data_IF_918824090930
#
_entry.id   IF_918824090930
#
_cell.length_a   1.000
_cell.length_b   1.000
_cell.length_c   1.000
_cell.angle_alpha   90.00
_cell.angle_beta   90.00
_cell.angle_gamma   90.00
#
_symmetry.space_group_name_H-M   'P 1'
#
loop_
_entity.id
_entity.type
_entity.pdbx_description
1 polymer ?
#
# COMPACT_ATOMS: atom_id res chain seq x y z
N UNK A 1 0.11 16.55 -1.30
CA UNK A 1 0.79 17.13 -0.20
C UNK A 1 1.13 16.80 1.04
N UNK A 2 2.38 16.90 1.31
CA UNK A 2 3.10 16.33 2.85
C UNK A 2 2.36 16.89 4.20
N UNK A 3 1.90 15.13 4.99
CA UNK A 3 1.70 15.26 5.64
C UNK A 3 0.11 15.57 6.71
N UNK A 4 -0.77 15.33 5.60
CA UNK A 4 -2.45 15.31 6.20
C UNK A 4 -2.22 14.18 7.06
N UNK A 5 -2.56 14.60 8.59
CA UNK A 5 -3.33 13.49 9.56
C UNK A 5 -4.62 13.59 8.83
N UNK A 6 -5.25 14.52 8.18
CA UNK A 6 -6.72 15.08 7.97
C UNK A 6 -7.39 13.78 7.26
N UNK A 7 -8.43 13.13 7.94
CA UNK A 7 -9.79 12.13 7.60
C UNK A 7 -9.88 12.35 6.24
N UNK A 8 -10.09 13.15 5.57
CA UNK A 8 -10.35 13.23 4.25
C UNK A 8 -9.52 12.34 3.41
N UNK A 9 -7.91 12.69 3.59
CA UNK A 9 -6.86 11.80 2.74
C UNK A 9 -6.58 10.28 2.64
N UNK A 10 -7.64 9.84 4.07
CA UNK A 10 -7.67 8.64 4.35
C UNK A 10 -8.57 8.17 3.56
N UNK A 11 -9.11 8.68 2.77
CA UNK A 11 -10.70 8.46 1.46
C UNK A 11 -11.44 7.74 2.40
N UNK A 12 -11.77 7.84 3.88
CA UNK A 12 -12.60 7.40 4.48
C UNK A 12 -13.84 8.62 3.98
N UNK A 13 -15.18 8.21 3.63
CA UNK A 13 -16.36 9.03 4.21
C UNK A 13 -16.70 9.53 5.26
N UNK A 14 -16.87 10.66 5.20
CA UNK A 14 -16.47 12.19 6.36
C UNK A 14 -18.74 12.45 6.01
N UNK A 15 -19.07 13.03 5.25
CA UNK A 15 -20.45 13.40 5.41
C UNK A 15 -20.77 14.00 3.37
N UNK A 16 -21.57 14.40 3.27
CA UNK A 16 -22.13 14.74 1.80
C UNK A 16 -21.55 16.41 1.88
N UNK A 17 -20.94 17.05 2.50
CA UNK A 17 -20.21 18.53 2.54
C UNK A 17 -18.97 18.37 1.89
N UNK A 18 -18.85 19.25 0.45
CA UNK A 18 -17.61 18.94 -0.35
C UNK A 18 -16.78 19.54 0.61
N UNK A 19 -16.66 20.42 1.46
CA UNK A 19 -15.72 21.46 1.61
C UNK A 19 -14.75 20.33 3.21
N UNK A 20 -15.53 19.24 3.19
CA UNK A 20 -14.93 18.50 4.25
C UNK A 20 -13.71 17.63 3.57
N UNK A 21 -13.57 17.83 2.59
CA UNK A 21 -12.62 17.22 1.34
C UNK A 21 -11.72 17.67 0.90
N UNK A 22 -11.48 19.59 1.25
CA UNK A 22 -10.62 20.33 0.60
C UNK A 22 -9.31 19.94 0.77
N UNK A 23 -8.53 18.88 1.34
CA UNK A 23 -7.20 18.37 1.30
C UNK A 23 -6.97 17.41 0.09
N UNK A 24 -8.15 16.58 -0.54
CA UNK A 24 -7.80 16.02 -1.69
C UNK A 24 -8.24 16.83 -2.84
N UNK A 25 -9.12 18.31 -3.03
CA UNK A 25 -9.35 18.74 -4.03
C UNK A 25 -8.22 19.98 -4.17
N UNK A 26 -7.59 20.34 -2.75
CA UNK A 26 -6.18 21.01 -2.60
C UNK A 26 -4.94 20.51 -4.02
N UNK A 27 -4.98 19.05 -3.62
CA UNK A 27 -3.89 18.32 -4.19
C UNK A 27 -4.46 18.43 -5.74
N UNK A 28 -5.27 18.23 -6.60
CA UNK A 28 -5.99 18.01 -7.59
C UNK A 28 -5.20 18.40 -8.64
N UNK A 29 -4.66 17.63 -9.93
CA UNK A 29 -3.91 18.05 -10.84
C UNK A 29 -4.49 18.57 -12.03
N UNK A 30 -5.59 18.21 -12.32
CA UNK A 30 -6.39 19.01 -13.07
C UNK A 30 -7.70 20.03 -12.98
N UNK A 31 -8.09 20.69 -13.44
CA UNK A 31 -9.25 21.94 -13.55
C UNK A 31 -10.12 20.47 -12.96
N UNK A 32 -11.19 20.68 -11.87
CA UNK A 32 -12.34 19.75 -11.38
C UNK A 32 -13.56 20.54 -11.06
N UNK A 33 -14.75 20.40 -11.23
CA UNK A 33 -15.60 21.06 -10.80
C UNK A 33 -16.45 20.28 -9.35
N UNK A 34 -17.46 21.08 -8.77
CA UNK A 34 -18.77 20.68 -7.94
C UNK A 34 -18.65 19.45 -7.91
N UNK A 35 -19.07 19.27 -9.11
CA UNK A 35 -20.14 18.02 -9.86
C UNK A 35 -19.11 16.73 -9.97
N UNK A 36 -17.93 17.14 -10.08
CA UNK A 36 -16.72 15.70 -10.27
C UNK A 36 -16.36 15.47 -8.62
N UNK A 37 -15.88 17.01 -7.83
CA UNK A 37 -16.28 16.15 -6.25
C UNK A 37 -17.16 15.69 -5.87
N UNK A 38 -18.58 15.74 -6.08
CA UNK A 38 -19.85 15.25 -5.88
C UNK A 38 -19.41 13.42 -6.77
N UNK A 39 -19.20 13.24 -7.51
CA UNK A 39 -18.85 11.55 -7.61
C UNK A 39 -18.14 11.02 -7.02
N UNK A 40 -17.31 11.78 -6.26
CA UNK A 40 -16.06 11.19 -5.61
C UNK A 40 -16.65 10.62 -4.29
N UNK A 41 -17.36 11.67 -3.90
CA UNK A 41 -17.62 11.89 -2.33
C UNK A 41 -19.23 10.91 -2.28
N UNK A 42 -19.92 10.78 -3.69
CA UNK A 42 -21.00 9.61 -3.65
C UNK A 42 -20.10 8.43 -3.55
N UNK A 43 -19.28 8.29 -4.65
CA UNK A 43 -18.28 6.99 -4.62
C UNK A 43 -17.59 6.51 -3.07
N UNK A 44 -17.06 7.58 -2.51
CA UNK A 44 -16.70 6.68 -1.23
C UNK A 44 -17.99 7.01 -0.33
N UNK A 45 -19.18 7.27 0.16
CA UNK A 45 -20.15 7.12 0.94
C UNK A 45 -20.64 5.62 0.94
N UNK A 46 -20.78 5.19 -0.75
CA UNK A 46 -21.29 4.59 -1.12
C UNK A 46 -20.33 3.00 -0.44
N UNK A 47 -19.02 2.90 -0.86
CA UNK A 47 -18.17 2.08 -0.33
C UNK A 47 -17.42 2.14 1.28
N UNK A 48 -17.57 3.02 2.13
CA UNK A 48 -17.71 3.07 2.98
C UNK A 48 -18.71 2.79 3.92
N UNK A 49 -19.98 2.50 3.00
CA UNK A 49 -21.44 1.86 4.34
C UNK A 49 -21.27 0.04 4.62
N UNK A 50 -21.56 0.39 6.40
CA UNK A 50 -21.70 -0.93 6.13
C UNK A 50 -22.50 -1.86 5.66
N UNK A 51 -23.44 -1.67 4.67
CA UNK A 51 -24.27 -2.26 3.53
C UNK A 51 -24.01 -2.57 2.64
N UNK A 52 -22.58 -2.11 2.13
CA UNK A 52 -21.52 -2.69 0.79
C UNK A 52 -21.32 -3.99 0.36
N UNK A 53 -21.58 -3.96 -0.68
CA UNK A 53 -21.76 -5.75 -1.20
C UNK A 53 -20.73 -5.89 -2.23
N UNK A 54 -20.69 -7.29 -2.86
CA UNK A 54 -19.63 -7.16 -3.70
C UNK A 54 -19.98 -6.28 -5.39
N UNK A 55 -21.26 -6.57 -5.35
CA UNK A 55 -21.95 -5.64 -6.49
C UNK A 55 -21.66 -4.33 -6.42
N UNK A 56 -22.23 -3.72 -5.41
CA UNK A 56 -22.28 -2.36 -4.92
C UNK A 56 -20.68 -1.26 -5.06
N UNK A 57 -19.86 -2.38 -4.18
CA UNK A 57 -18.25 -2.09 -4.42
C UNK A 57 -17.80 -1.75 -5.98
N UNK A 58 -17.98 -2.84 -6.77
CA UNK A 58 -18.01 -2.90 -7.88
C UNK A 58 -17.97 -1.67 -9.28
N UNK A 59 -19.06 -0.86 -8.23
CA UNK A 59 -20.04 -0.15 -9.02
C UNK A 59 -19.03 1.39 -8.94
N UNK A 60 -18.26 1.13 -7.88
CA UNK A 60 -17.75 2.59 -7.31
C UNK A 60 -16.20 2.61 -7.36
N UNK A 61 -15.70 1.55 -7.35
CA UNK A 61 -14.62 1.32 -7.32
C UNK A 61 -14.12 0.43 -8.75
N UNK A 62 -12.83 0.70 -9.02
CA UNK A 62 -11.79 -0.43 -10.31
C UNK A 62 -10.96 -1.38 -8.84
N UNK A 63 -11.68 -2.44 -8.63
CA UNK A 63 -11.63 -3.63 -7.35
C UNK A 63 -10.23 -3.75 -8.05
N UNK A 64 -10.07 -4.39 -9.04
CA UNK A 64 -9.18 -4.85 -9.44
C UNK A 64 -7.50 -4.14 -9.32
N UNK A 65 -7.66 -2.66 -10.00
CA UNK A 65 -6.65 -1.83 -9.23
C UNK A 65 -6.42 -1.74 -7.77
N UNK A 66 -7.49 -1.45 -6.69
CA UNK A 66 -7.17 -1.02 -5.82
C UNK A 66 -6.68 -2.41 -5.00
N UNK A 67 -7.17 -3.94 -5.53
CA UNK A 67 -6.46 -5.05 -4.59
C UNK A 67 -5.00 -5.16 -4.74
N UNK A 68 -4.65 -5.01 -6.29
CA UNK A 68 -3.47 -5.12 -6.80
C UNK A 68 -2.20 -3.92 -6.05
N UNK A 69 -2.89 -2.52 -6.11
CA UNK A 69 -2.87 -1.50 -5.39
C UNK A 69 -1.75 -2.10 -4.08
N UNK A 70 -3.18 -2.67 -3.17
CA UNK A 70 -2.96 -3.43 -1.65
C UNK A 70 -1.88 -4.07 -1.57
N UNK A 71 -2.18 -4.98 -2.71
CA UNK A 71 -0.89 -5.95 -2.62
C UNK A 71 0.44 -5.68 -2.54
N UNK A 72 0.56 -5.18 -3.70
CA UNK A 72 1.62 -4.02 -3.46
C UNK A 72 2.07 -3.17 -2.56
N UNK A 73 1.42 -2.15 -2.11
CA UNK A 73 1.95 -1.44 -0.89
C UNK A 73 2.13 -2.66 0.68
N UNK A 74 1.57 -3.50 0.34
CA UNK A 74 1.89 -4.85 1.59
C UNK A 74 3.10 -5.14 1.94
N UNK A 75 3.12 -5.82 0.19
CA UNK A 75 4.65 -6.63 -0.12
C UNK A 75 5.37 -5.54 0.10
N UNK A 76 5.71 -4.59 -0.36
CA UNK A 76 6.85 -3.68 -0.11
C UNK A 76 6.74 -3.10 1.13
N UNK A 77 6.27 -3.49 1.69
CA UNK A 77 6.11 -2.57 3.08
C UNK A 77 6.13 -1.02 2.86
N UNK A 78 5.20 -0.23 2.65
CA UNK A 78 5.48 1.08 2.23
C UNK A 78 4.45 1.91 2.80
N UNK A 79 4.73 2.17 4.22
CA UNK A 79 4.46 2.93 5.15
C UNK A 79 4.04 4.61 4.97
N UNK A 80 4.93 4.73 3.94
CA UNK A 80 5.19 6.57 3.36
C UNK A 80 3.57 6.66 2.11
N UNK A 81 2.60 5.53 2.51
CA UNK A 81 1.50 5.93 1.38
C UNK A 81 -0.22 5.61 2.45
N UNK A 82 -1.24 5.45 1.74
CA UNK A 82 -2.27 5.12 2.07
C UNK A 82 -2.29 4.36 3.74
N UNK A 83 -1.42 3.69 3.42
CA UNK A 83 -1.44 2.52 4.56
C UNK A 83 -0.71 2.81 5.63
N UNK A 84 0.13 3.74 5.73
CA UNK A 84 0.71 4.28 6.74
C UNK A 84 -0.17 5.34 7.37
N UNK A 85 0.79 6.18 8.39
CA UNK A 85 0.09 7.21 9.52
C UNK A 85 -0.44 8.05 8.22
N UNK A 86 0.52 8.57 7.70
CA UNK A 86 0.35 10.01 6.73
C UNK A 86 -0.19 9.37 5.34
N UNK A 87 -1.35 9.91 5.04
CA UNK A 87 -2.06 9.01 3.58
C UNK A 87 -1.61 10.05 2.67
N UNK A 88 -0.58 10.00 2.00
CA UNK A 88 -0.16 10.42 0.51
C UNK A 88 0.30 9.90 -0.37
N UNK A 89 1.15 10.23 -1.27
CA UNK A 89 1.74 9.27 -2.12
C UNK A 89 0.55 8.28 -3.56
N UNK A 90 -0.37 9.04 -3.23
CA UNK A 90 -1.25 8.80 -4.24
C UNK A 90 -2.05 9.51 -5.17
N UNK A 91 -2.24 9.18 -6.25
CA UNK A 91 -3.79 9.53 -7.07
C UNK A 91 -5.12 9.43 -6.89
N UNK A 92 -5.72 9.88 -6.73
CA UNK A 92 -7.00 9.29 -6.74
C UNK A 92 -7.64 9.89 -8.28
N UNK A 93 -8.12 8.61 -9.17
CA UNK A 93 -8.49 8.97 -10.48
C UNK A 93 -9.62 8.27 -10.06
N UNK A 94 -10.65 9.57 -10.57
CA UNK A 94 -12.27 8.97 -10.92
C UNK A 94 -12.37 8.75 -12.14
N UNK A 95 -13.06 7.79 -13.08
CA UNK A 95 -13.60 7.58 -14.34
C UNK A 95 -14.50 6.75 -14.58
N UNK A 96 -15.74 7.01 -14.97
CA UNK A 96 -17.14 6.81 -15.36
C UNK A 96 -18.34 6.15 -13.84
N UNK A 97 -17.47 6.89 -12.78
CA UNK A 97 -18.16 6.77 -11.26
C UNK A 97 -17.12 5.84 -10.85
N UNK A 98 -16.04 5.12 -11.17
CA UNK A 98 -15.34 3.97 -10.71
C UNK A 98 -14.38 4.80 -9.96
N UNK A 99 -13.54 4.69 -8.81
CA UNK A 99 -12.51 5.59 -7.92
C UNK A 99 -11.19 4.39 -8.70
N UNK A 100 -9.88 4.90 -8.79
CA UNK A 100 -8.42 3.89 -8.98
C UNK A 100 -7.85 4.87 -8.29
N UNK A 101 -6.76 4.31 -7.85
CA UNK A 101 -5.50 4.96 -6.94
C UNK A 101 -4.22 4.74 -8.05
N UNK A 102 -3.27 5.21 -8.49
CA UNK A 102 -2.62 5.41 -8.96
C UNK A 102 -1.40 5.83 -8.00
N UNK A 103 -0.78 5.10 -7.59
CA UNK A 103 0.68 4.99 -6.78
C UNK A 103 1.90 5.23 -7.14
N UNK A 104 3.10 6.04 -6.68
CA UNK A 104 3.96 7.16 -6.34
C UNK A 104 4.72 6.85 -5.74
N UNK A 105 6.29 7.06 -5.90
CA UNK A 105 7.23 7.65 -4.81
C UNK A 105 7.16 6.43 -3.61
N UNK A 106 8.16 5.24 -4.19
CA UNK A 106 8.45 4.10 -3.39
C UNK A 106 9.72 3.76 -3.13
N UNK A 107 10.36 4.99 -2.95
CA UNK A 107 11.69 5.43 -2.40
C UNK A 107 11.67 4.81 -1.01
N UNK A 108 11.13 5.42 0.39
CA UNK A 108 10.68 4.50 1.73
C UNK A 108 9.95 3.87 1.98
N UNK A 109 9.83 2.34 0.71
CA UNK A 109 9.86 0.97 0.88
C UNK A 109 10.81 0.26 1.76
N UNK A 110 10.19 -1.18 2.13
CA UNK A 110 11.20 -2.00 2.73
C UNK A 110 11.72 -1.43 4.15
N UNK A 111 10.72 -1.00 4.41
CA UNK A 111 11.64 -0.25 5.96
C UNK A 111 12.12 0.62 5.98
N UNK A 112 11.97 1.76 5.11
CA UNK A 112 12.70 3.16 4.74
C UNK A 112 12.12 4.30 5.25
N UNK A 113 10.67 3.98 6.12
CA UNK A 113 9.79 4.96 6.69
C UNK A 113 8.76 4.63 7.87
N UNK A 114 8.94 4.57 9.16
CA UNK A 114 8.12 4.34 9.95
C UNK A 114 6.94 2.80 10.60
N UNK A 115 8.52 1.74 10.37
CA UNK A 115 8.44 0.64 10.14
C UNK A 115 8.99 -0.31 10.84
N UNK A 116 9.21 0.42 11.96
CA UNK A 116 9.79 -0.46 13.43
C UNK A 116 11.02 -1.34 13.37
N UNK A 117 10.82 -2.83 13.53
CA UNK A 117 12.14 -3.36 13.73
C UNK A 117 12.20 -4.13 12.14
N UNK A 118 13.58 -4.98 11.57
CA UNK A 118 13.35 -5.75 10.38
C UNK A 118 12.59 -6.92 10.75
N UNK A 119 12.27 -7.49 12.09
CA UNK A 119 10.87 -8.38 11.74
C UNK A 119 9.57 -8.10 11.50
N UNK A 120 9.77 -6.67 12.08
CA UNK A 120 8.45 -6.01 11.77
C UNK A 120 8.16 -5.70 10.25
N UNK A 121 9.19 -5.18 9.70
CA UNK A 121 9.48 -5.50 7.84
C UNK A 121 8.92 -7.19 7.34
N UNK A 122 9.82 -7.70 7.56
CA UNK A 122 9.43 -9.23 7.22
C UNK A 122 8.14 -9.77 7.69
N UNK A 123 8.12 -9.45 8.67
CA UNK A 123 6.66 -10.47 8.93
C UNK A 123 5.40 -8.80 8.75
N UNK A 124 5.56 -8.01 8.52
CA UNK A 124 4.25 -7.29 8.10
C UNK A 124 3.23 -8.06 8.20
N UNK A 125 1.87 -7.77 8.89
CA UNK A 125 0.76 -8.81 8.36
C UNK A 125 -0.25 -8.17 7.28
N UNK A 126 -0.73 -9.55 6.59
CA UNK A 126 -1.13 -9.04 4.79
C UNK A 126 -2.54 -8.59 5.43
N UNK A 127 -2.98 -9.09 6.43
CA UNK A 127 -4.65 -9.40 7.00
C UNK A 127 -4.69 -7.92 7.35
N UNK A 128 -3.97 -7.56 8.08
CA UNK A 128 -4.04 -5.85 8.50
C UNK A 128 -3.31 -4.87 8.34
N UNK A 129 -2.62 -4.57 6.90
CA UNK A 129 -1.80 -4.64 5.92
C UNK A 129 -1.38 -3.04 6.02
N UNK A 130 -1.59 -2.19 7.70
CA UNK A 130 -1.75 -0.97 7.75
C UNK A 130 -0.48 -0.91 9.05
N UNK A 131 0.09 0.34 9.58
CA UNK A 131 0.90 0.37 10.70
C UNK A 131 0.09 0.46 12.04
N UNK A 132 0.80 -0.41 12.72
CA UNK A 132 0.58 -0.73 13.89
C UNK A 132 -0.59 -0.07 14.31
N UNK A 133 -0.16 0.97 14.74
CA UNK A 133 -1.21 2.28 15.25
C UNK A 133 -2.37 2.55 14.61
N UNK A 134 -2.58 1.92 13.50
CA UNK A 134 -4.16 2.35 12.28
C UNK A 134 -4.84 0.87 13.06
N UNK A 135 -6.08 1.52 12.95
CA UNK A 135 -7.15 -0.12 13.46
C UNK A 135 -7.46 -0.03 11.76
N UNK A 136 -8.59 -1.15 11.12
CA UNK A 136 -9.16 -1.32 10.04
C UNK A 136 -10.66 -0.72 9.80
N UNK A 137 -10.58 0.22 11.49
CA UNK A 137 -12.13 1.28 11.31
C UNK A 137 -11.53 2.36 10.96
N UNK A 138 -10.09 2.67 10.96
CA UNK A 138 -9.52 3.78 10.61
C UNK A 138 -9.22 4.26 9.07
N UNK A 139 -9.30 2.96 7.86
CA UNK A 139 -9.31 3.03 6.81
C UNK A 139 -10.54 2.01 6.20
N UNK A 140 -11.60 2.97 6.42
CA UNK A 140 -12.79 1.93 5.90
C UNK A 140 -13.31 1.75 4.47
N UNK A 141 -12.20 2.56 3.84
CA UNK A 141 -12.12 2.19 1.93
C UNK A 141 -11.17 0.90 1.60
N UNK A 142 -10.42 0.66 2.62
CA UNK A 142 -10.25 -1.05 2.48
C UNK A 142 -10.65 -1.69 2.75
N UNK A 143 -11.10 -1.70 4.25
CA UNK A 143 -11.95 -2.25 5.39
C UNK A 143 -13.12 -2.78 4.43
N UNK A 144 -13.82 -2.13 3.43
CA UNK A 144 -14.76 -2.74 2.89
C UNK A 144 -14.59 -3.80 1.97
N UNK A 145 -13.09 -4.19 1.64
CA UNK A 145 -12.53 -4.98 0.83
C UNK A 145 -12.02 -5.97 1.26
N UNK A 146 -11.61 -6.03 2.64
CA UNK A 146 -10.78 -6.96 3.34
C UNK A 146 -11.85 -7.44 3.95
N UNK A 147 -13.29 -7.06 4.43
CA UNK A 147 -14.10 -7.43 5.21
C UNK A 147 -14.58 -8.54 3.85
N UNK A 148 -14.73 -8.41 2.73
CA UNK A 148 -15.18 -8.92 1.48
C UNK A 148 -14.83 -10.59 1.54
N UNK A 149 -15.33 -11.93 1.32
CA UNK A 149 -14.48 -12.91 1.27
C UNK A 149 -14.10 -13.10 0.05
N UNK A 150 -14.06 -13.03 -0.88
CA UNK A 150 -14.54 -12.48 -2.23
C UNK A 150 -13.53 -11.81 -2.64
N UNK A 151 -13.03 -10.89 -2.48
CA UNK A 151 -11.94 -9.74 -2.54
C UNK A 151 -10.90 -9.92 -1.65
N UNK A 152 -10.89 -10.14 -0.72
CA UNK A 152 -10.00 -10.62 0.50
C UNK A 152 -9.26 -12.04 -0.45
N UNK A 153 -9.78 -13.06 -0.50
CA UNK A 153 -9.75 -14.18 -1.69
C UNK A 153 -8.55 -13.58 -2.41
N UNK A 154 -9.16 -12.82 -3.57
CA UNK A 154 -8.56 -12.67 -4.83
C UNK A 154 -7.17 -11.45 -4.44
N UNK A 155 -7.10 -10.75 -3.15
CA UNK A 155 -6.44 -9.96 -2.88
C UNK A 155 -4.92 -11.05 -2.44
N UNK A 156 -5.20 -11.89 -1.86
CA UNK A 156 -4.59 -13.20 -1.23
C UNK A 156 -4.03 -13.85 -2.58
N UNK A 157 -4.58 -13.91 -3.92
CA UNK A 157 -4.62 -14.64 -4.72
C UNK A 157 -3.34 -13.29 -5.21
N UNK A 158 -3.11 -12.40 -5.54
CA UNK A 158 -1.98 -11.31 -5.52
C UNK A 158 -1.14 -11.92 -5.18
N UNK A 159 -0.92 -11.44 -3.78
CA UNK A 159 0.01 -11.87 -2.77
C UNK A 159 0.95 -12.87 -3.13
N UNK A 160 0.22 -14.15 -3.33
CA UNK A 160 0.75 -15.51 -3.79
C UNK A 160 1.50 -15.08 -5.50
N UNK A 161 0.88 -14.53 -6.02
CA UNK A 161 1.64 -14.14 -7.64
C UNK A 161 2.43 -13.70 -7.15
N UNK A 162 3.14 -12.57 -6.20
CA UNK A 162 4.08 -11.88 -5.97
C UNK A 162 5.31 -12.41 -5.65
N UNK A 163 4.73 -13.36 -4.15
CA UNK A 163 5.43 -14.60 -3.77
C UNK A 163 6.27 -15.46 -4.86
N UNK A 164 5.11 -16.20 -5.87
CA UNK A 164 5.52 -16.85 -7.08
C UNK A 164 6.75 -15.92 -7.80
N UNK A 165 6.71 -14.37 -7.89
CA UNK A 165 7.58 -13.41 -9.04
C UNK A 165 8.64 -13.76 -8.28
N UNK A 166 8.72 -13.49 -6.61
CA UNK A 166 10.01 -13.63 -6.18
C UNK A 166 11.13 -15.23 -6.17
N UNK A 167 10.15 -16.49 -5.90
CA UNK A 167 11.13 -17.62 -5.79
C UNK A 167 11.30 -17.86 -7.61
N UNK A 168 10.29 -17.42 -8.58
CA UNK A 168 10.84 -17.59 -10.05
C UNK A 168 12.28 -16.86 -10.28
N UNK A 169 12.72 -16.22 -9.58
CA UNK A 169 13.76 -15.12 -9.70
C UNK A 169 13.80 -14.18 -10.76
N UNK A 170 12.22 -13.63 -10.88
CA UNK A 170 11.55 -12.81 -12.18
C UNK A 170 12.25 -11.35 -11.64
N UNK A 171 12.13 -11.36 -10.02
CA UNK A 171 12.14 -10.49 -9.31
C UNK A 171 14.07 -9.83 -9.09
N UNK A 172 14.68 -11.07 -9.42
CA UNK A 172 16.43 -11.07 -9.09
C UNK A 172 16.51 -10.32 -10.50
N UNK A 173 16.26 -11.07 -11.68
CA UNK A 173 16.21 -10.59 -12.94
C UNK A 173 16.43 -8.90 -13.03
N UNK A 174 15.08 -8.40 -12.72
CA UNK A 174 14.74 -6.53 -12.58
C UNK A 174 15.56 -6.18 -11.99
N UNK A 175 15.95 -6.49 -10.51
CA UNK A 175 16.97 -6.56 -9.51
C UNK A 175 18.64 -6.20 -9.94
N UNK A 176 19.23 -7.16 -10.80
CA UNK A 176 20.24 -7.47 -11.58
C UNK A 176 20.54 -6.54 -12.33
N UNK A 177 19.64 -5.90 -13.48
CA UNK A 177 19.23 -5.22 -14.37
C UNK A 177 19.29 -4.00 -14.13
N UNK A 178 18.88 -3.26 -13.23
CA UNK A 178 18.52 -2.18 -12.51
C UNK A 178 20.13 -1.29 -11.67
N UNK A 179 20.44 -2.61 -11.01
CA UNK A 179 22.01 -2.12 -10.27
C UNK A 179 23.07 -2.29 -10.62
N UNK A 180 22.87 -3.14 -11.85
CA UNK A 180 24.11 -3.05 -13.14
C UNK A 180 23.81 -1.69 -13.96
N UNK A 181 22.59 -0.76 -14.10
CA UNK A 181 22.72 0.04 -14.80
C UNK A 181 22.67 0.97 -13.69
N UNK A 182 22.65 1.38 -12.61
CA UNK A 182 23.09 2.46 -11.95
C UNK A 182 24.21 2.48 -11.00
N UNK A 183 24.89 1.41 -10.92
CA UNK A 183 26.01 1.02 -10.37
C UNK A 183 27.16 1.84 -10.34
N UNK A 184 27.26 2.43 -11.50
CA UNK A 184 28.75 3.60 -11.85
C UNK A 184 28.57 5.08 -11.73
N UNK A 185 27.11 4.82 -12.00
CA UNK A 185 26.49 6.39 -11.86
C UNK A 185 26.34 6.79 -9.87
N UNK A 186 26.34 5.88 -9.23
CA UNK A 186 26.11 5.95 -7.77
C UNK A 186 27.56 5.86 -7.16
N UNK A 187 28.32 5.07 -7.63
CA UNK A 187 29.93 5.13 -7.46
C UNK A 187 30.44 6.67 -7.66
N UNK A 188 30.07 6.91 -8.92
CA UNK A 188 30.54 8.40 -9.07
C UNK A 188 29.97 9.82 -8.53
N UNK A 189 28.81 9.22 -7.98
CA UNK A 189 27.99 10.46 -7.99
C UNK A 189 28.56 11.63 -7.03
N UNK A 190 28.95 12.81 -6.93
CA UNK A 190 29.59 13.65 -5.76
C UNK A 190 28.64 14.05 -4.90
N UNK A 191 27.16 14.01 -4.91
CA UNK A 191 26.20 14.35 -4.17
C UNK A 191 25.81 13.23 -3.30
N UNK A 192 26.48 12.08 -3.32
CA UNK A 192 25.70 11.12 -2.73
C UNK A 192 25.93 11.58 -1.08
N UNK A 193 24.87 11.26 -0.64
CA UNK A 193 24.62 11.02 1.14
C UNK A 193 24.97 9.80 1.94
N UNK A 194 25.79 8.55 1.07
CA UNK A 194 26.00 7.58 1.84
C UNK A 194 27.37 7.31 0.79
N UNK A 195 28.04 6.45 1.11
CA UNK A 195 29.37 5.53 0.54
C UNK A 195 28.88 4.64 -0.65
N UNK A 196 30.24 4.35 -1.36
CA UNK A 196 29.98 3.41 -2.13
C UNK A 196 29.67 2.01 -1.86
N UNK A 197 30.55 1.83 -0.50
CA UNK A 197 30.52 0.17 0.58
C UNK A 197 29.11 0.33 1.54
N UNK A 198 28.75 1.11 2.01
CA UNK A 198 27.11 1.08 2.59
C UNK A 198 25.89 1.23 1.53
N UNK A 199 25.91 1.91 0.00
CA UNK A 199 25.07 1.52 -0.88
C UNK A 199 25.33 -0.39 -1.73
N UNK A 200 26.74 -0.66 -1.45
CA UNK A 200 27.11 -2.48 -1.90
C UNK A 200 26.36 -3.07 -0.59
N UNK A 201 26.47 -2.45 0.66
CA UNK A 201 25.74 -3.47 1.75
C UNK A 201 24.39 -3.68 1.82
N UNK A 202 23.78 -2.26 1.45
CA UNK A 202 22.27 -1.82 1.35
C UNK A 202 21.66 -2.99 0.46
N UNK A 203 22.47 -2.96 -0.73
CA UNK A 203 21.66 -3.58 -1.97
C UNK A 203 21.49 -5.22 -1.38
N UNK A 204 22.45 -5.52 -0.80
CA UNK A 204 22.67 -6.82 -0.63
C UNK A 204 21.71 -7.25 0.61
N UNK A 205 21.49 -6.53 1.53
CA UNK A 205 20.05 -6.14 2.77
C UNK A 205 18.73 -6.58 2.04
N UNK A 206 18.37 -5.34 0.62
CA UNK A 206 17.38 -5.16 0.02
C UNK A 206 16.59 -6.95 -0.77
N UNK A 207 18.55 -7.45 -0.98
CA UNK A 207 17.99 -9.13 -1.76
C UNK A 207 17.60 -9.74 -0.86
N UNK A 208 18.01 -9.77 0.09
CA UNK A 208 17.56 -10.90 1.58
C UNK A 208 16.45 -10.45 2.34
N UNK A 209 15.95 -9.14 2.34
CA UNK A 209 15.14 -8.88 2.68
C UNK A 209 13.40 -9.27 2.04
N UNK A 210 13.63 -8.80 0.46
CA UNK A 210 12.86 -9.16 -0.40
C UNK A 210 12.29 -10.73 -0.69
N UNK A 211 13.54 -11.55 -0.02
CA UNK A 211 13.42 -13.54 -0.01
C UNK A 211 12.62 -13.51 1.06
N UNK A 212 13.11 -13.10 2.04
CA UNK A 212 12.27 -13.06 3.63
C UNK A 212 11.37 -12.39 3.66
N UNK A 213 10.85 -11.60 3.50
CA UNK A 213 9.45 -11.07 3.23
C UNK A 213 8.46 -11.98 2.64
N UNK A 214 9.23 -12.79 1.08
CA UNK A 214 7.86 -13.69 0.17
C UNK A 214 7.92 -14.96 0.84
N UNK A 215 8.90 -15.32 2.01
CA UNK A 215 8.79 -16.29 2.89
C UNK A 215 7.49 -16.32 3.61
N UNK A 216 7.63 -15.28 4.57
CA UNK A 216 6.86 -15.06 5.45
C UNK A 216 4.97 -14.49 4.65
N UNK A 217 5.04 -13.44 3.51
CA UNK A 217 3.95 -14.01 2.86
C UNK A 217 3.34 -15.03 2.72
N UNK A 218 4.22 -16.10 2.34
CA UNK A 218 3.62 -17.63 1.81
C UNK A 218 3.52 -17.91 3.41
N UNK A 219 3.89 -18.16 4.40
CA UNK A 219 4.14 -18.86 5.57
C UNK A 219 2.15 -17.96 6.64
N UNK A 220 1.83 -16.42 6.04
CA UNK A 220 0.92 -16.21 6.52
C UNK A 220 0.07 -16.53 5.83
N UNK A 221 -0.42 -16.50 4.51
CA UNK A 221 -1.10 -17.26 3.63
C UNK A 221 -1.55 -18.83 3.84
N UNK A 222 -0.52 -19.54 4.49
CA UNK A 222 -0.65 -20.59 4.48
C UNK A 222 -0.75 -21.21 6.12
N UNK A 223 -1.46 -20.19 7.13
CA UNK A 223 -1.61 -19.91 8.19
C UNK A 223 -0.47 -20.28 9.36
N UNK A 224 0.53 -20.77 9.26
CA UNK A 224 1.67 -21.01 10.03
C UNK A 224 2.34 -19.78 10.30
N UNK A 225 2.58 -18.49 9.92
CA UNK A 225 2.38 -17.23 10.55
C UNK A 225 1.75 -16.66 10.74
N UNK A 226 0.92 -15.91 11.80
CA UNK A 226 -0.11 -14.56 11.74
C UNK A 226 0.18 -13.88 10.51
N UNK A 227 -1.23 -13.56 10.39
CA UNK A 227 -1.38 -12.70 9.33
C UNK A 227 -2.23 -10.91 9.69
N UNK A 228 -2.23 -11.15 11.23
CA UNK A 228 -2.59 -9.79 11.57
C UNK A 228 -1.61 -9.46 12.85
N UNK A 229 -0.96 -8.18 13.15
CA UNK A 229 -1.04 -7.84 14.17
C UNK A 229 -1.29 -8.43 15.95
N UNK A 230 -2.42 -8.39 15.90
CA UNK A 230 -2.71 -9.11 16.94
C UNK A 230 -2.74 -10.35 17.08
N UNK A 231 -2.47 -11.56 15.88
CA UNK A 231 -2.13 -12.95 16.03
C UNK A 231 -0.36 -13.09 16.08
N UNK A 232 0.32 -12.04 15.87
CA UNK A 232 1.48 -11.94 15.80
C UNK A 232 2.17 -11.35 17.64
N UNK A 233 1.07 -10.40 17.98
CA UNK A 233 1.65 -10.30 19.21
C UNK A 233 1.24 -11.01 20.57
N UNK A 234 0.51 -12.46 20.09
CA UNK A 234 -0.32 -13.66 20.56
C UNK A 234 1.16 -14.99 20.86
N UNK A 235 1.61 -14.77 19.40
CA UNK A 235 2.90 -15.75 19.09
C UNK A 235 4.02 -15.39 19.55
N UNK A 236 4.33 -14.07 20.09
CA UNK A 236 5.84 -13.75 20.77
C UNK A 236 5.72 -13.38 22.51
N UNK A 237 4.25 -13.87 22.62
CA UNK A 237 3.89 -14.11 24.38
C UNK A 237 4.25 -15.34 24.95
#
# INVERSE_FOLDING_TARGET
GFGSSDSSANLNYIDDDLDSYETIWDGSVFKSSDSDHQKVVTALKNICSEDASTDSLAEYMDVDNILRYMAVQTFVVNLDSLTGNMPHNYYLYEKDSELNIIPWDYNLSYGGFQSGSADDVINFPIDTPFSESISLEDRQFFMALLNNETYLAQYHEYLSQLVEYVQNGKLDAVYDRITSQIDNLVKTDPTAFYTYDEYTAAKEMLKETISLRAESIQGQLDGTIPSTWEGQSKDSS
#
